data_IF_920131042269
#
_entry.id   IF_920131042269
#
_cell.length_a   1.000
_cell.length_b   1.000
_cell.length_c   1.000
_cell.angle_alpha   90.00
_cell.angle_beta   90.00
_cell.angle_gamma   90.00
#
_symmetry.space_group_name_H-M   'P 1'
#
loop_
_entity.id
_entity.type
_entity.pdbx_description
1 polymer ?
#
# COMPACT_ATOMS: atom_id res chain seq x y z
N UNK A 1 -34.18 4.49 8.26
CA UNK A 1 -34.69 4.23 7.22
C UNK A 1 -32.83 4.93 6.40
N UNK A 2 -32.74 4.27 5.01
CA UNK A 2 -31.15 5.10 4.38
C UNK A 2 -32.53 5.65 3.32
N UNK A 3 -31.48 6.94 3.09
CA UNK A 3 -31.92 7.67 2.33
C UNK A 3 -30.77 7.62 1.13
N UNK A 4 -31.57 7.13 -0.21
CA UNK A 4 -30.83 7.10 -1.53
C UNK A 4 -30.07 8.99 -1.72
N UNK A 5 -29.33 8.82 -2.30
CA UNK A 5 -28.49 10.16 -2.77
C UNK A 5 -29.70 10.95 -3.71
N UNK A 6 -30.52 10.40 -4.42
CA UNK A 6 -31.81 10.71 -5.14
C UNK A 6 -32.92 11.56 -4.05
N UNK A 7 -33.23 10.85 -3.10
CA UNK A 7 -34.05 11.21 -2.78
C UNK A 7 -33.48 12.56 -1.12
N UNK A 8 -32.31 12.25 -1.08
CA UNK A 8 -31.85 13.71 -0.30
C UNK A 8 -31.44 14.66 -1.23
N UNK A 9 -31.52 14.70 -2.75
CA UNK A 9 -31.19 15.90 -3.57
C UNK A 9 -32.73 16.33 -3.84
N UNK A 10 -33.95 15.56 -3.88
CA UNK A 10 -35.33 15.94 -4.43
C UNK A 10 -35.88 16.51 -2.91
N UNK A 11 -35.54 16.52 -1.59
CA UNK A 11 -35.87 16.83 -0.40
C UNK A 11 -35.05 18.34 -0.70
N UNK A 12 -33.59 18.50 -0.64
CA UNK A 12 -33.07 20.01 -0.95
C UNK A 12 -33.61 20.73 -2.06
N UNK A 13 -34.23 20.24 -3.39
CA UNK A 13 -33.97 21.01 -4.26
C UNK A 13 -36.48 21.35 -3.94
N UNK A 14 -36.44 20.49 -3.29
CA UNK A 14 -38.15 20.85 -2.67
C UNK A 14 -37.81 21.83 -2.08
N UNK A 15 -37.21 22.02 -0.78
CA UNK A 15 -36.95 23.20 0.09
C UNK A 15 -36.68 24.14 -0.74
N UNK A 16 -35.43 24.26 -1.47
CA UNK A 16 -34.93 25.48 -2.46
C UNK A 16 -35.99 25.95 -3.46
N UNK A 17 -37.12 25.34 -3.97
CA UNK A 17 -37.77 25.23 -4.47
C UNK A 17 -37.69 25.36 -6.27
N UNK A 18 -36.54 24.40 -6.19
CA UNK A 18 -36.08 23.65 -7.62
C UNK A 18 -36.81 22.96 -7.82
N UNK A 19 -36.62 22.58 -9.31
CA UNK A 19 -37.22 21.04 -10.20
C UNK A 19 -36.42 20.09 -9.84
N UNK A 20 -36.64 19.13 -9.42
CA UNK A 20 -36.57 17.73 -8.96
C UNK A 20 -36.17 17.49 -10.11
N UNK A 21 -34.90 16.35 -10.22
CA UNK A 21 -33.97 15.91 -11.05
C UNK A 21 -34.70 14.55 -11.39
N UNK A 22 -35.12 13.60 -12.27
CA UNK A 22 -35.43 12.48 -12.53
C UNK A 22 -34.00 11.62 -12.15
N UNK A 23 -32.89 12.01 -12.21
CA UNK A 23 -31.53 11.12 -11.22
C UNK A 23 -30.37 12.25 -11.31
N UNK A 24 -29.49 11.65 -10.33
CA UNK A 24 -28.85 12.58 -9.74
C UNK A 24 -26.96 12.01 -10.81
N UNK A 25 -27.23 10.70 -10.75
CA UNK A 25 -25.81 10.73 -11.68
C UNK A 25 -26.01 10.67 -12.89
N UNK A 26 -25.40 11.03 -13.53
CA UNK A 26 -25.19 11.37 -14.81
C UNK A 26 -26.13 12.36 -15.63
N UNK A 27 -26.49 13.15 -14.73
CA UNK A 27 -27.43 14.26 -15.13
C UNK A 27 -26.72 15.60 -15.97
N UNK A 28 -27.26 16.37 -17.12
CA UNK A 28 -26.73 17.33 -17.41
C UNK A 28 -26.84 18.71 -17.28
N UNK A 29 -27.93 18.40 -15.91
CA UNK A 29 -28.62 19.77 -15.17
C UNK A 29 -27.28 20.45 -14.23
N UNK A 30 -27.06 21.47 -14.49
CA UNK A 30 -26.20 22.40 -13.67
C UNK A 30 -26.40 22.23 -12.53
N UNK A 31 -27.51 22.69 -11.95
CA UNK A 31 -27.92 22.79 -10.65
C UNK A 31 -27.38 21.19 -9.84
N UNK A 32 -28.15 19.96 -10.68
CA UNK A 32 -27.86 18.94 -10.34
C UNK A 32 -27.01 18.42 -9.85
N UNK A 33 -26.14 18.92 -10.89
CA UNK A 33 -24.54 18.58 -10.86
C UNK A 33 -23.79 19.25 -9.71
N UNK A 34 -24.69 20.76 -9.10
CA UNK A 34 -23.62 21.63 -8.15
C UNK A 34 -24.22 20.63 -7.07
N UNK A 35 -25.20 20.68 -6.91
CA UNK A 35 -25.35 19.84 -5.56
C UNK A 35 -25.08 18.36 -5.57
N UNK A 36 -24.40 17.65 -6.47
CA UNK A 36 -24.11 16.18 -6.27
C UNK A 36 -22.34 16.76 -5.87
N UNK A 37 -21.59 18.17 -6.62
CA UNK A 37 -20.35 17.55 -6.07
C UNK A 37 -20.59 18.62 -4.76
N UNK A 38 -21.54 19.48 -4.01
CA UNK A 38 -21.71 19.64 -2.72
C UNK A 38 -21.92 18.54 -2.01
N UNK A 39 -22.66 17.54 -1.80
CA UNK A 39 -23.11 16.44 -1.41
C UNK A 39 -21.73 15.39 -1.28
N UNK A 40 -20.82 15.30 -2.17
CA UNK A 40 -19.96 14.53 -2.39
C UNK A 40 -18.25 15.33 -1.21
N UNK A 41 -18.77 16.59 -1.43
CA UNK A 41 -17.17 17.61 -0.71
C UNK A 41 -18.15 17.39 1.07
N UNK A 42 -19.45 17.64 1.24
CA UNK A 42 -19.64 17.34 2.77
C UNK A 42 -19.70 15.49 3.36
N UNK A 43 -19.82 14.93 2.30
CA UNK A 43 -19.30 13.35 2.70
C UNK A 43 -18.12 13.08 2.95
N UNK A 44 -17.24 13.85 1.97
CA UNK A 44 -15.63 13.76 2.66
C UNK A 44 -15.48 14.54 3.87
N UNK A 45 -15.87 15.53 4.04
CA UNK A 45 -15.59 16.34 5.23
C UNK A 45 -16.02 15.41 6.39
N UNK A 46 -17.58 14.85 6.19
CA UNK A 46 -18.03 14.33 7.33
C UNK A 46 -17.46 13.11 7.69
N UNK A 47 -16.86 12.26 6.81
CA UNK A 47 -15.82 10.92 7.19
C UNK A 47 -14.51 11.46 7.69
N UNK A 48 -13.75 12.68 7.35
CA UNK A 48 -13.03 13.14 7.82
C UNK A 48 -12.74 13.29 9.28
N UNK A 49 -14.09 14.50 9.93
CA UNK A 49 -14.60 14.86 11.08
C UNK A 49 -14.66 13.81 11.83
N UNK A 50 -15.25 12.76 11.89
CA UNK A 50 -16.02 11.71 12.72
C UNK A 50 -15.18 10.44 12.10
N UNK A 51 -14.88 9.35 12.93
CA UNK A 51 -15.06 7.98 12.91
C UNK A 51 -15.47 7.22 12.86
N UNK A 52 -15.97 7.16 11.68
CA UNK A 52 -17.86 6.18 11.78
C UNK A 52 -17.51 4.60 11.72
N UNK A 53 -17.69 4.04 13.04
CA UNK A 53 -16.98 2.29 13.29
C UNK A 53 -18.15 1.71 11.70
N UNK A 54 -18.43 2.25 10.95
CA UNK A 54 -19.11 1.24 9.69
C UNK A 54 -17.99 1.48 8.80
N UNK A 55 -17.19 2.32 8.47
CA UNK A 55 -16.21 2.90 7.45
C UNK A 55 -14.84 2.37 8.47
N UNK A 56 -14.87 1.76 9.17
CA UNK A 56 -13.49 1.50 9.95
C UNK A 56 -13.44 -0.31 9.35
N UNK A 57 -12.39 -0.21 9.01
CA UNK A 57 -11.93 -2.08 8.78
C UNK A 57 -10.74 -2.10 8.99
N UNK A 58 -10.93 -3.50 9.93
CA UNK A 58 -9.65 -4.11 9.87
C UNK A 58 -8.68 -4.67 9.15
N UNK A 59 -7.53 -3.80 8.86
CA UNK A 59 -6.98 -5.04 7.71
C UNK A 59 -5.56 -5.53 8.71
N UNK A 60 -5.29 -6.61 8.07
CA UNK A 60 -4.21 -7.28 8.25
C UNK A 60 -3.24 -7.72 7.84
N UNK A 61 -1.95 -7.31 8.01
CA UNK A 61 -1.19 -7.52 7.11
C UNK A 61 0.05 -8.77 7.30
N UNK A 62 -0.31 -9.72 6.50
CA UNK A 62 0.44 -10.91 6.92
C UNK A 62 1.91 -10.37 5.93
N UNK A 63 3.03 -10.40 7.19
CA UNK A 63 4.10 -10.60 6.89
C UNK A 63 5.13 -11.90 6.34
N UNK A 64 5.69 -12.16 4.66
CA UNK A 64 6.11 -13.29 4.34
C UNK A 64 7.36 -13.67 5.09
N UNK A 65 7.48 -14.86 5.11
CA UNK A 65 8.94 -15.24 6.04
C UNK A 65 9.87 -14.97 5.31
N UNK A 66 10.79 -14.78 5.87
CA UNK A 66 12.19 -14.79 5.41
C UNK A 66 13.13 -15.37 5.42
N UNK A 67 13.66 -15.75 4.09
CA UNK A 67 14.44 -16.47 3.46
C UNK A 67 16.43 -16.39 4.14
N UNK A 68 16.34 -17.51 4.76
CA UNK A 68 17.67 -17.65 5.19
C UNK A 68 18.66 -18.44 4.50
N UNK A 69 19.94 -18.20 3.70
CA UNK A 69 20.51 -18.95 2.61
C UNK A 69 22.15 -18.67 3.20
N UNK A 70 22.76 -18.99 2.16
CA UNK A 70 24.17 -18.61 2.26
C UNK A 70 25.15 -18.06 0.53
N UNK A 71 26.04 -17.50 1.01
CA UNK A 71 26.46 -16.99 -0.80
C UNK A 71 27.71 -16.25 -0.51
N UNK A 72 28.39 -15.82 -1.80
CA UNK A 72 29.88 -15.68 -1.34
C UNK A 72 29.64 -14.48 -1.96
N UNK A 73 30.42 -13.39 -1.06
CA UNK A 73 30.19 -11.99 -1.36
C UNK A 73 31.73 -11.44 -1.24
N UNK A 74 32.10 -10.61 -2.09
CA UNK A 74 33.26 -9.70 -2.73
C UNK A 74 33.27 -8.37 -2.48
N UNK A 75 34.24 -7.95 -1.36
CA UNK A 75 34.26 -6.65 -1.02
C UNK A 75 34.16 -5.17 -2.06
N UNK A 76 33.43 -4.28 -2.13
CA UNK A 76 32.95 -3.56 -3.23
C UNK A 76 32.48 -4.09 -4.42
N UNK A 77 31.56 -5.41 -4.43
CA UNK A 77 30.82 -5.54 -5.74
C UNK A 77 29.50 -5.44 -5.08
N UNK A 78 28.42 -5.69 -5.79
CA UNK A 78 27.19 -5.53 -5.86
C UNK A 78 26.85 -6.94 -5.55
N UNK A 79 27.53 -7.77 -6.53
CA UNK A 79 26.68 -9.08 -6.66
C UNK A 79 27.28 -10.31 -5.77
N UNK A 80 26.22 -10.98 -5.56
CA UNK A 80 26.30 -12.44 -4.59
C UNK A 80 26.33 -13.26 -5.56
N UNK A 81 26.91 -14.27 -5.47
CA UNK A 81 27.05 -15.77 -6.08
C UNK A 81 27.28 -16.99 -5.33
N UNK A 82 26.90 -17.82 -5.69
CA UNK A 82 26.95 -19.48 -4.93
C UNK A 82 25.58 -19.40 -4.21
N UNK A 83 25.01 -18.42 -4.10
CA UNK A 83 23.36 -18.83 -3.60
C UNK A 83 22.72 -20.28 -3.67
N UNK A 84 22.68 -21.11 -3.10
CA UNK A 84 22.33 -22.75 -3.16
C UNK A 84 20.78 -22.57 -4.21
N UNK A 85 19.80 -21.75 -3.83
CA UNK A 85 19.03 -21.48 -4.58
C UNK A 85 18.41 -19.53 -4.45
N UNK A 86 17.78 -19.06 -5.31
CA UNK A 86 16.85 -17.56 -5.13
C UNK A 86 16.00 -17.87 -5.26
N UNK A 87 14.98 -19.10 -5.54
CA UNK A 87 13.68 -19.79 -5.03
C UNK A 87 12.99 -18.97 -3.85
N UNK A 88 11.80 -17.99 -3.92
CA UNK A 88 11.40 -17.50 -2.96
C UNK A 88 11.79 -15.88 -2.80
N UNK A 89 13.27 -15.61 -3.38
CA UNK A 89 13.54 -14.47 -3.40
C UNK A 89 12.82 -13.37 -4.21
N UNK A 90 12.86 -12.49 -4.09
CA UNK A 90 12.29 -11.45 -4.76
C UNK A 90 13.44 -9.93 -4.74
N UNK A 91 12.68 -8.89 -6.04
CA UNK A 91 13.33 -8.07 -6.10
C UNK A 91 12.81 -7.33 -5.19
N UNK A 92 13.40 -5.91 -4.39
CA UNK A 92 13.06 -5.23 -3.28
C UNK A 92 13.35 -6.02 -2.01
N UNK A 93 13.48 -7.09 -1.43
CA UNK A 93 13.98 -7.99 -0.57
C UNK A 93 15.72 -7.14 0.05
N UNK A 94 15.15 -6.97 1.60
CA UNK A 94 15.88 -6.66 1.99
C UNK A 94 16.58 -7.51 2.17
N UNK A 95 18.24 -7.22 2.57
CA UNK A 95 19.52 -8.37 3.29
C UNK A 95 19.88 -7.85 4.21
N UNK A 96 20.04 -8.99 5.05
CA UNK A 96 20.91 -9.00 6.34
C UNK A 96 21.96 -9.70 6.81
N UNK A 97 22.69 -9.43 6.88
CA UNK A 97 24.04 -10.17 7.45
C UNK A 97 25.98 -9.69 7.33
N UNK A 98 26.74 -10.27 7.83
CA UNK A 98 28.21 -10.31 7.75
C UNK A 98 27.69 -9.23 6.68
N UNK A 99 28.86 -7.79 6.80
CA UNK A 99 29.35 -7.45 4.98
C UNK A 99 27.96 -6.90 4.57
N UNK A 100 26.64 -6.88 4.63
CA UNK A 100 26.44 -6.14 4.66
C UNK A 100 25.86 -4.82 4.67
N UNK A 101 25.32 -3.83 3.63
CA UNK A 101 25.52 -2.45 3.99
C UNK A 101 23.82 -2.21 4.45
N UNK A 102 23.38 -0.91 5.72
CA UNK A 102 22.22 -1.63 6.14
C UNK A 102 21.64 -1.11 4.87
N UNK A 103 19.88 -1.67 4.73
CA UNK A 103 19.20 -1.14 4.07
C UNK A 103 19.66 -1.72 2.58
N UNK A 104 20.26 -2.76 2.51
CA UNK A 104 20.92 -3.29 1.19
C UNK A 104 19.77 -4.16 0.48
N UNK A 105 19.18 -4.26 -1.02
CA UNK A 105 17.96 -4.49 -1.28
C UNK A 105 18.32 -5.71 -2.62
N UNK A 106 17.74 -6.64 -2.58
CA UNK A 106 17.97 -6.62 -4.26
C UNK A 106 17.79 -6.19 -5.43
N UNK A 107 18.21 -5.71 -6.41
CA UNK A 107 17.92 -4.65 -7.20
C UNK A 107 17.47 -6.05 -8.74
N UNK A 108 18.73 -6.86 -9.01
CA UNK A 108 18.41 -7.80 -9.47
C UNK A 108 17.96 -9.28 -9.32
N UNK A 109 17.36 -10.25 -9.88
CA UNK A 109 17.78 -11.51 -9.42
C UNK A 109 18.49 -12.09 -11.05
N UNK A 110 19.82 -12.30 -11.39
CA UNK A 110 20.82 -12.57 -12.55
C UNK A 110 20.19 -14.13 -12.96
N UNK A 111 20.33 -14.85 -11.97
CA UNK A 111 20.19 -16.59 -12.14
C UNK A 111 19.56 -17.32 -10.82
N UNK A 112 19.62 -18.95 -10.83
CA UNK A 112 18.68 -19.49 -9.94
C UNK A 112 19.77 -19.25 -9.11
N UNK A 113 21.61 -18.77 -9.19
CA UNK A 113 22.13 -18.68 -8.04
C UNK A 113 23.14 -17.60 -7.85
N UNK A 114 22.69 -16.22 -8.36
CA UNK A 114 22.99 -15.04 -8.55
C UNK A 114 22.20 -14.07 -8.08
N UNK A 115 22.30 -12.90 -7.55
CA UNK A 115 21.72 -11.72 -7.42
C UNK A 115 22.35 -10.56 -6.97
N UNK A 116 22.39 -9.39 -7.69
CA UNK A 116 23.09 -8.08 -7.72
C UNK A 116 21.54 -7.31 -6.38
N UNK A 117 22.40 -6.68 -6.09
CA UNK A 117 22.26 -5.85 -4.91
C UNK A 117 22.22 -3.94 -5.20
N UNK A 118 21.37 -3.23 -4.65
CA UNK A 118 21.58 -1.89 -4.95
C UNK A 118 22.88 -1.37 -4.05
N UNK A 119 23.54 -1.70 -3.30
CA UNK A 119 24.25 -0.94 -2.58
C UNK A 119 25.55 -2.59 -2.72
N UNK A 120 26.75 -2.23 -2.76
CA UNK A 120 28.25 -2.96 -2.50
C UNK A 120 28.16 -3.72 -1.46
N UNK A 121 29.00 -4.64 -0.88
CA UNK A 121 29.22 -5.30 -0.32
C UNK A 121 30.77 -4.59 0.83
N UNK A 122 30.66 -4.73 1.66
CA UNK A 122 32.39 -4.28 2.59
C UNK A 122 33.18 -4.83 2.49
N UNK A 123 32.70 -6.46 2.91
CA UNK A 123 33.62 -7.08 2.99
C UNK A 123 33.81 -8.92 1.72
N UNK A 124 34.80 -9.05 1.67
CA UNK A 124 34.97 -10.14 0.90
C UNK A 124 34.71 -12.31 1.93
N UNK A 125 33.71 -12.08 2.06
CA UNK A 125 33.76 -14.06 2.61
C UNK A 125 33.10 -14.68 1.35
N UNK A 126 33.46 -16.29 1.81
CA UNK A 126 32.98 -17.57 1.08
C UNK A 126 31.21 -17.75 2.35
N UNK A 127 30.43 -18.45 1.38
CA UNK A 127 29.54 -19.06 2.56
C UNK A 127 28.77 -18.52 3.49
N UNK A 128 28.83 -16.49 3.42
CA UNK A 128 28.48 -16.14 4.03
C UNK A 128 26.84 -16.17 4.38
N UNK A 129 26.29 -16.43 6.03
CA UNK A 129 25.14 -17.02 5.61
C UNK A 129 24.41 -15.35 6.15
N UNK A 130 23.35 -15.19 5.61
CA UNK A 130 22.45 -13.90 5.21
C UNK A 130 20.79 -14.44 4.77
N UNK A 131 20.15 -13.08 5.12
CA UNK A 131 18.40 -13.10 5.67
C UNK A 131 17.99 -12.64 4.69
N UNK A 132 17.25 -12.58 3.91
CA UNK A 132 16.25 -11.81 2.73
C UNK A 132 14.87 -12.04 3.25
N UNK A 133 14.09 -10.42 3.56
CA UNK A 133 13.08 -10.55 4.10
C UNK A 133 12.18 -9.35 3.10
N UNK A 134 11.25 -9.22 3.09
CA UNK A 134 9.75 -8.06 2.45
C UNK A 134 10.63 -7.30 3.42
N UNK A 135 9.97 -6.28 2.78
CA UNK A 135 10.28 -5.26 3.93
C UNK A 135 8.84 -3.94 3.31
N UNK A 136 8.62 -3.86 2.22
CA UNK A 136 7.22 -3.00 1.24
C UNK A 136 6.08 -3.74 1.62
N UNK A 137 5.18 -3.40 2.19
CA UNK A 137 3.73 -4.04 1.90
C UNK A 137 2.74 -2.77 1.69
N UNK A 138 2.14 -2.69 0.07
CA UNK A 138 1.12 -1.90 0.05
C UNK A 138 -0.11 -1.79 1.10
N UNK A 139 -0.59 -0.41 0.93
CA UNK A 139 -1.18 0.23 2.08
C UNK A 139 -3.03 -0.76 0.99
N UNK A 140 -3.71 -0.87 1.75
CA UNK A 140 -4.84 -1.80 1.11
C UNK A 140 -5.75 -0.60 0.65
N UNK A 141 -6.21 -1.39 -0.15
CA UNK A 141 -7.09 -0.60 -1.62
C UNK A 141 -7.78 0.66 -0.53
N UNK A 142 -8.06 2.02 -0.68
CA UNK A 142 -9.23 2.47 -0.19
C UNK A 142 -8.37 3.02 1.00
N UNK A 143 -7.45 2.58 1.55
CA UNK A 143 -6.88 3.55 2.43
C UNK A 143 -6.89 5.31 2.65
N UNK A 144 -7.48 5.68 3.42
CA UNK A 144 -7.12 7.25 3.63
C UNK A 144 -6.49 7.48 4.89
N UNK A 145 -6.73 6.68 6.33
CA UNK A 145 -5.90 6.97 7.30
C UNK A 145 -6.00 5.96 8.42
N UNK A 146 -5.13 5.82 9.05
CA UNK A 146 -5.16 5.23 10.50
C UNK A 146 -5.48 5.61 11.60
N UNK A 147 -6.71 5.14 11.81
CA UNK A 147 -6.96 5.56 13.12
C UNK A 147 -6.45 4.59 14.29
N UNK A 148 -5.27 6.00 15.27
CA UNK A 148 -4.80 5.51 15.91
C UNK A 148 -5.53 5.49 17.47
N UNK A 149 -5.25 4.59 18.37
CA UNK A 149 -5.76 4.52 20.05
C UNK A 149 -7.59 3.62 19.79
N UNK A 150 -7.94 2.95 19.01
CA UNK A 150 -9.20 1.97 18.96
C UNK A 150 -8.75 0.61 19.85
N UNK A 151 -9.36 0.34 21.44
CA UNK A 151 -9.36 0.14 22.85
C UNK A 151 -10.33 -1.14 21.39
N UNK A 152 -10.32 -2.11 21.23
CA UNK A 152 -11.13 -3.16 20.90
C UNK A 152 -10.96 -3.84 22.06
#
# INVERSE_FOLDING_TARGET
MAYTLLQLVDQVSGELGLTQPASVIGSTNNQTMQMLALAQRLGKDLVRDYEWQKLVQAYIWQTEVAVSTTGTITAGSRVITSIPSTAGLAVGNVITGTGQAPYAEILTIDSSTQVTLNTPVTTSTAAVSMTFAKQDYPLPDGYDRMISDTNW
#
